data_IF_779619817438
#
_entry.id   IF_779619817438
#
_cell.length_a   1.000
_cell.length_b   1.000
_cell.length_c   1.000
_cell.angle_alpha   90.00
_cell.angle_beta   90.00
_cell.angle_gamma   90.00
#
_symmetry.space_group_name_H-M   'P 1'
#
loop_
_entity.id
_entity.type
_entity.pdbx_description
1 polymer ?
#
# COMPACT_ATOMS: atom_id res chain seq x y z
N UNK A 1 -13.03 14.52 -8.95
CA UNK A 1 -13.71 13.86 -8.45
C UNK A 1 -14.75 12.63 -8.64
N UNK A 2 -14.97 12.52 -10.02
CA UNK A 2 -15.62 11.37 -10.98
C UNK A 2 -14.68 10.15 -11.21
N UNK A 3 -13.48 10.78 -11.38
CA UNK A 3 -12.07 9.70 -11.91
C UNK A 3 -11.75 9.56 -11.16
N UNK A 4 -11.30 10.14 -9.82
CA UNK A 4 -11.32 9.46 -8.56
C UNK A 4 -11.81 8.17 -8.03
N UNK A 5 -13.28 8.39 -7.93
CA UNK A 5 -14.17 7.41 -7.63
C UNK A 5 -14.46 6.58 -8.65
N UNK A 6 -13.87 6.32 -9.76
CA UNK A 6 -14.28 5.37 -10.75
C UNK A 6 -13.21 4.24 -10.61
N UNK A 7 -11.55 5.31 -10.40
CA UNK A 7 -10.57 4.66 -10.35
C UNK A 7 -9.98 3.61 -8.37
N UNK A 8 -10.60 4.44 -7.87
CA UNK A 8 -10.90 3.71 -6.39
C UNK A 8 -12.08 2.52 -6.46
N UNK A 9 -12.97 2.41 -7.16
CA UNK A 9 -13.72 1.46 -7.01
C UNK A 9 -12.99 0.02 -7.89
N UNK A 10 -12.75 0.31 -9.50
CA UNK A 10 -12.07 0.12 -9.68
C UNK A 10 -10.76 -1.35 -8.82
N UNK A 11 -9.81 -0.18 -8.21
CA UNK A 11 -8.68 -0.98 -7.45
C UNK A 11 -9.14 -1.74 -6.00
N UNK A 12 -10.87 -1.44 -5.63
CA UNK A 12 -11.23 -2.30 -4.48
C UNK A 12 -11.64 -3.43 -4.97
N UNK A 13 -12.29 -3.54 -6.20
CA UNK A 13 -12.12 -4.76 -7.14
C UNK A 13 -11.86 -5.53 -7.39
N UNK A 14 -10.43 -5.20 -8.19
CA UNK A 14 -9.37 -5.73 -8.30
C UNK A 14 -8.53 -6.42 -6.77
N UNK A 15 -8.02 -5.76 -5.91
CA UNK A 15 -7.67 -6.14 -4.42
C UNK A 15 -8.83 -7.20 -4.19
N UNK A 16 -10.12 -7.10 -3.64
CA UNK A 16 -10.82 -7.92 -3.51
C UNK A 16 -10.60 -9.33 -4.21
N UNK A 17 -10.59 -9.23 -5.50
CA UNK A 17 -10.08 -10.96 -6.22
C UNK A 17 -8.85 -10.84 -6.01
N UNK A 18 -7.78 -10.37 -5.55
CA UNK A 18 -6.60 -11.01 -5.67
C UNK A 18 -6.11 -11.15 -4.60
N UNK A 19 -6.74 -10.92 -3.21
CA UNK A 19 -6.75 -11.36 -2.06
C UNK A 19 -7.82 -12.56 -1.90
N UNK A 20 -8.70 -12.56 -2.32
CA UNK A 20 -9.55 -13.95 -2.64
C UNK A 20 -8.69 -15.26 -3.44
N UNK A 21 -8.28 -14.72 -4.09
CA UNK A 21 -6.94 -15.86 -4.93
C UNK A 21 -6.09 -16.04 -3.75
N UNK A 22 -5.43 -14.84 -3.61
CA UNK A 22 -4.18 -15.77 -2.56
C UNK A 22 -4.66 -16.83 -1.21
N UNK A 23 -5.93 -16.68 -1.06
CA UNK A 23 -6.54 -17.43 -0.01
C UNK A 23 -6.98 -18.53 -0.57
N UNK A 24 -7.36 -18.57 -1.35
CA UNK A 24 -8.03 -19.78 -2.54
C UNK A 24 -6.38 -20.54 -2.81
N UNK A 25 -5.26 -20.14 -3.19
CA UNK A 25 -4.40 -20.51 -3.99
C UNK A 25 -2.68 -19.60 -3.23
N UNK A 26 -2.47 -19.55 -2.56
CA UNK A 26 -1.01 -18.43 -2.91
C UNK A 26 -0.21 -18.28 -3.25
N UNK A 27 0.23 -19.56 -4.16
CA UNK A 27 1.26 -19.62 -5.21
C UNK A 27 0.76 -19.03 -6.23
N UNK A 28 -0.56 -19.53 -6.85
CA UNK A 28 -1.11 -18.03 -8.11
C UNK A 28 -1.36 -16.99 -7.90
N UNK A 29 -1.76 -17.03 -6.26
CA UNK A 29 -1.83 -15.35 -5.80
C UNK A 29 -0.96 -14.90 -6.32
N UNK A 30 0.20 -15.21 -5.65
CA UNK A 30 1.65 -14.16 -5.69
C UNK A 30 2.38 -14.21 -6.78
N UNK A 31 1.38 -15.31 -7.96
CA UNK A 31 2.18 -15.30 -9.65
C UNK A 31 1.31 -13.57 -10.08
N UNK A 32 -0.50 -13.69 -9.62
CA UNK A 32 -1.22 -13.05 -10.04
C UNK A 32 -1.21 -11.26 -9.51
N UNK A 33 -0.69 -11.10 -8.45
CA UNK A 33 -0.04 -9.93 -7.70
C UNK A 33 1.37 -9.25 -8.63
N UNK A 34 1.75 -9.91 -9.22
CA UNK A 34 3.07 -9.58 -10.57
C UNK A 34 2.83 -9.12 -11.01
N UNK A 35 1.54 -9.45 -11.95
CA UNK A 35 0.87 -9.12 -13.28
C UNK A 35 -0.06 -7.98 -13.05
N UNK A 36 -0.49 -7.51 -11.50
CA UNK A 36 -1.46 -7.03 -11.67
C UNK A 36 -0.64 -5.44 -11.84
N UNK A 37 0.73 -5.83 -11.15
CA UNK A 37 1.82 -4.86 -11.11
C UNK A 37 2.36 -4.19 -12.19
N UNK A 38 2.09 -4.66 -13.45
CA UNK A 38 2.24 -3.97 -14.94
C UNK A 38 0.60 -2.99 -14.99
N UNK A 39 -0.30 -3.37 -14.13
CA UNK A 39 -1.52 -2.58 -14.68
C UNK A 39 -1.53 -0.74 -14.11
N UNK A 40 -0.43 -0.81 -12.69
CA UNK A 40 -0.66 -0.28 -11.75
C UNK A 40 0.35 1.47 -13.03
N UNK A 41 -0.77 2.73 -12.25
CA UNK A 41 0.36 3.50 -13.29
C UNK A 41 1.90 3.85 -12.96
N UNK A 42 2.46 4.44 -14.30
CA UNK A 42 3.64 3.97 -14.22
C UNK A 42 4.74 5.29 -14.20
N UNK A 43 4.74 5.35 -12.48
CA UNK A 43 5.80 5.90 -12.22
C UNK A 43 7.19 5.79 -12.04
N UNK A 44 8.06 6.48 -11.79
CA UNK A 44 9.50 6.15 -11.67
C UNK A 44 9.46 5.03 -9.75
N UNK A 45 8.69 5.26 -8.93
CA UNK A 45 8.66 4.90 -7.68
C UNK A 45 7.74 3.39 -7.49
N UNK A 46 6.78 3.65 -8.64
CA UNK A 46 5.74 2.25 -8.48
C UNK A 46 6.99 1.52 -9.26
N UNK A 47 7.32 1.99 -10.36
CA UNK A 47 8.55 0.68 -11.33
C UNK A 47 9.42 -0.07 -10.04
N UNK A 48 10.15 0.95 -9.33
CA UNK A 48 10.76 0.49 -8.42
C UNK A 48 10.64 -0.44 -7.43
N UNK A 49 9.58 -0.24 -6.78
CA UNK A 49 8.80 -1.00 -6.01
C UNK A 49 8.14 -2.34 -6.18
N UNK A 50 7.48 -1.91 -7.38
CA UNK A 50 7.18 -3.53 -8.31
C UNK A 50 8.45 -4.42 -8.46
N UNK A 51 9.59 -4.21 -8.92
CA UNK A 51 10.65 -4.54 -9.34
C UNK A 51 11.31 -5.24 -8.03
N UNK A 52 11.62 -4.22 -6.54
CA UNK A 52 11.21 -5.06 -5.60
C UNK A 52 10.48 -6.64 -5.28
N UNK A 53 9.54 -6.12 -5.27
CA UNK A 53 8.12 -7.22 -4.91
C UNK A 53 8.18 -8.24 -6.10
N UNK A 54 8.74 -7.68 -6.96
CA UNK A 54 8.78 -9.13 -7.81
C UNK A 54 9.87 -10.03 -7.87
N UNK A 55 10.92 -9.58 -7.74
CA UNK A 55 12.26 -10.60 -7.27
C UNK A 55 12.21 -10.96 -5.85
N UNK A 56 11.56 -10.75 -4.83
CA UNK A 56 11.46 -11.15 -3.70
C UNK A 56 10.12 -12.44 -3.73
N UNK A 57 9.31 -12.24 -4.63
CA UNK A 57 8.10 -13.29 -4.87
C UNK A 57 8.68 -14.54 -6.17
N UNK A 58 9.63 -14.20 -6.99
CA UNK A 58 10.49 -15.16 -7.73
C UNK A 58 10.91 -15.58 -7.19
N UNK A 59 11.57 -15.91 -6.15
CA UNK A 59 12.22 -16.72 -5.08
C UNK A 59 11.43 -17.41 -4.06
N UNK A 60 10.64 -18.66 -4.33
CA UNK A 60 10.07 -19.62 -3.43
C UNK A 60 10.48 -20.13 -2.50
N UNK A 61 12.37 -19.87 -2.62
CA UNK A 61 12.84 -20.26 -1.47
C UNK A 61 12.81 -19.15 0.04
N UNK A 62 12.55 -17.84 -0.51
CA UNK A 62 12.77 -16.78 0.39
C UNK A 62 12.18 -16.74 1.63
N UNK A 63 12.64 -16.21 2.56
CA UNK A 63 12.08 -16.04 3.48
C UNK A 63 10.24 -14.98 3.41
N UNK A 64 10.60 -14.20 2.48
CA UNK A 64 9.59 -13.35 2.22
C UNK A 64 8.61 -13.88 1.90
N UNK A 65 9.01 -15.56 0.60
CA UNK A 65 7.63 -15.89 0.49
C UNK A 65 7.21 -16.42 0.74
N UNK A 66 7.73 -17.58 1.76
CA UNK A 66 6.86 -17.78 3.29
C UNK A 66 6.50 -16.71 3.67
N UNK A 67 6.87 -15.97 4.40
CA UNK A 67 6.01 -14.91 5.32
C UNK A 67 4.82 -14.16 3.98
N UNK A 68 4.83 -14.75 3.23
CA UNK A 68 3.56 -13.89 2.10
C UNK A 68 2.61 -14.74 2.15
N UNK A 69 3.35 -15.95 2.01
CA UNK A 69 1.98 -17.61 2.73
C UNK A 69 1.66 -17.71 3.59
N UNK A 70 2.51 -17.57 4.73
CA UNK A 70 1.59 -17.58 5.98
C UNK A 70 0.89 -16.51 6.75
N UNK A 71 0.94 -15.15 5.94
CA UNK A 71 0.02 -13.99 5.87
C UNK A 71 -1.18 -14.05 5.34
N UNK A 72 -1.57 -14.94 4.21
CA UNK A 72 -2.19 -15.07 3.18
C UNK A 72 -3.47 -16.06 3.86
N UNK A 73 -2.74 -17.53 4.64
CA UNK A 73 -3.55 -18.50 5.70
C UNK A 73 -4.13 -17.50 6.61
N UNK A 74 -2.92 -16.72 7.59
CA UNK A 74 -3.53 -16.55 8.88
C UNK A 74 -4.08 -15.45 9.29
N UNK A 75 -3.87 -14.81 8.07
CA UNK A 75 -4.48 -13.22 8.53
C UNK A 75 -6.09 -13.17 8.15
N UNK A 76 -7.47 -12.51 9.04
CA UNK A 76 -8.76 -12.74 8.21
C UNK A 76 -8.34 -11.77 7.05
N UNK A 77 -9.60 -12.45 6.38
CA UNK A 77 -9.51 -11.51 4.70
C UNK A 77 -9.76 -10.21 4.73
N UNK A 78 -11.00 -9.48 5.70
CA UNK A 78 -11.03 -7.91 5.96
C UNK A 78 -10.01 -7.73 5.99
N UNK A 79 -9.35 -8.05 6.92
CA UNK A 79 -8.15 -7.17 7.53
C UNK A 79 -7.15 -7.21 6.30
N UNK A 80 -6.38 -8.17 5.40
CA UNK A 80 -6.12 -8.09 4.43
C UNK A 80 -6.38 -7.61 3.24
N UNK A 81 -7.23 -7.16 3.26
CA UNK A 81 -8.40 -6.56 1.86
C UNK A 81 -8.08 -5.08 2.48
N UNK A 82 -8.36 -4.60 3.80
CA UNK A 82 -7.78 -3.08 4.21
C UNK A 82 -6.50 -2.72 3.97
N UNK A 83 -6.20 -3.32 4.33
CA UNK A 83 -4.00 -3.47 4.39
C UNK A 83 -4.13 -3.29 3.12
N UNK A 84 -4.42 -4.14 2.24
CA UNK A 84 -3.81 -4.42 0.82
C UNK A 84 -4.12 -3.14 -0.31
N UNK A 85 -5.44 -2.95 0.43
CA UNK A 85 -6.47 -1.64 -0.64
C UNK A 85 -5.25 -0.38 0.15
N UNK A 86 -4.69 -0.24 1.52
CA UNK A 86 -4.70 0.66 1.76
C UNK A 86 -2.90 0.91 1.32
N UNK A 87 -2.19 0.10 1.34
CA UNK A 87 -0.63 -0.34 0.47
C UNK A 87 -1.10 0.08 -1.27
N UNK A 88 -1.79 -0.47 -1.81
CA UNK A 88 -1.47 -0.64 -2.65
C UNK A 88 -2.56 0.88 -3.53
N UNK A 89 -3.98 0.97 -3.35
CA UNK A 89 -4.20 1.90 -3.68
C UNK A 89 -3.92 3.67 -3.06
N UNK A 90 -4.21 3.42 -1.54
CA UNK A 90 -3.96 4.96 -1.37
C UNK A 90 -2.85 5.34 -0.71
N UNK A 91 -1.46 4.09 -0.37
CA UNK A 91 -0.33 4.69 -0.86
C UNK A 91 0.40 4.95 -2.06
N UNK A 92 0.35 4.13 -2.76
CA UNK A 92 1.18 3.54 -3.93
C UNK A 92 0.85 4.58 -4.66
N UNK A 93 -0.66 4.82 -4.78
CA UNK A 93 -1.45 5.26 -6.05
C UNK A 93 -1.66 6.35 -5.80
N UNK A 94 -2.62 6.89 -4.91
CA UNK A 94 -3.52 7.98 -4.81
C UNK A 94 -2.68 8.98 -3.80
N UNK A 95 -1.73 8.22 -2.91
CA UNK A 95 -1.29 9.09 -1.85
C UNK A 95 0.10 9.76 -2.45
N UNK A 96 0.87 8.72 -3.32
CA UNK A 96 2.15 9.44 -4.47
C UNK A 96 1.73 10.31 -5.19
N UNK A 97 0.68 10.27 -6.08
CA UNK A 97 0.06 11.05 -7.05
C UNK A 97 0.31 12.76 -6.50
N UNK A 98 -0.41 12.53 -4.99
CA UNK A 98 -0.99 13.94 -4.32
C UNK A 98 0.44 14.42 -3.70
N UNK A 99 1.59 13.72 -3.41
CA UNK A 99 3.00 14.41 -2.66
C UNK A 99 3.10 14.58 -3.98
N UNK A 100 3.40 14.30 -5.17
CA UNK A 100 3.91 14.58 -6.35
C UNK A 100 3.52 15.97 -6.91
N UNK A 101 1.46 16.11 -6.68
CA UNK A 101 1.09 17.49 -6.78
C UNK A 101 1.53 18.39 -6.24
N UNK A 102 1.86 18.26 -4.63
CA UNK A 102 1.93 19.01 -3.63
C UNK A 102 3.36 19.33 -3.27
N UNK A 103 4.25 19.02 -4.09
CA UNK A 103 5.74 19.12 -4.27
C UNK A 103 5.49 20.12 -5.21
N UNK A 104 4.92 20.20 -6.63
CA UNK A 104 4.61 20.68 -7.92
C UNK A 104 3.86 22.06 -7.63
N UNK A 105 2.87 22.23 -6.85
CA UNK A 105 1.87 23.40 -6.32
C UNK A 105 2.48 24.51 -5.16
N UNK A 106 2.88 23.51 -3.83
CA UNK A 106 3.56 24.32 -2.66
C UNK A 106 4.65 24.37 -2.65
N UNK A 107 5.59 23.59 -3.72
CA UNK A 107 7.34 23.52 -3.46
C UNK A 107 7.15 22.60 -1.66
N UNK A 108 6.37 22.04 -1.39
CA UNK A 108 6.26 20.87 -0.59
C UNK A 108 6.64 18.78 -0.43
N UNK A 109 8.01 18.68 0.07
CA UNK A 109 8.11 17.60 -0.34
C UNK A 109 7.64 16.28 0.85
N UNK A 110 6.37 15.93 1.31
CA UNK A 110 6.31 14.84 2.12
C UNK A 110 6.61 13.84 1.92
N UNK A 111 7.34 12.75 2.88
CA UNK A 111 7.41 11.41 3.29
C UNK A 111 6.45 10.38 2.60
N UNK A 112 6.88 9.51 2.21
CA UNK A 112 6.22 8.44 1.59
C UNK A 112 5.03 7.53 2.70
N UNK A 113 6.28 7.44 3.86
CA UNK A 113 5.81 6.70 5.52
C UNK A 113 6.05 7.31 6.18
N UNK A 114 5.36 7.50 7.61
CA UNK A 114 6.03 7.90 9.02
C UNK A 114 5.93 7.14 9.78
N UNK A 115 7.41 7.14 10.97
CA UNK A 115 7.45 5.84 11.40
C UNK A 115 7.25 6.94 12.90
N UNK A 116 5.77 6.31 14.00
CA UNK A 116 5.95 7.21 15.32
C UNK A 116 6.32 6.26 16.36
N UNK A 117 7.26 6.63 17.32
CA UNK A 117 7.63 5.90 18.51
C UNK A 117 6.55 5.99 19.24
N UNK A 118 5.28 5.75 19.77
CA UNK A 118 4.07 5.91 20.56
C UNK A 118 4.40 5.34 22.13
N UNK A 119 5.80 4.90 22.25
CA UNK A 119 5.92 5.04 23.76
C UNK A 119 6.95 6.29 24.23
N UNK A 120 6.87 7.43 23.09
CA UNK A 120 7.30 8.36 23.48
C UNK A 120 6.63 9.41 24.46
N UNK A 121 6.64 10.31 25.86
CA UNK A 121 5.79 10.66 26.41
C UNK A 121 5.15 12.15 25.78
N UNK A 122 5.54 12.32 24.77
CA UNK A 122 5.40 13.55 23.89
C UNK A 122 3.84 13.20 22.92
N UNK A 123 3.85 12.01 22.62
CA UNK A 123 3.46 11.17 21.39
C UNK A 123 1.94 11.02 22.28
N UNK A 124 0.97 11.71 22.59
CA UNK A 124 -0.23 11.09 22.99
C UNK A 124 -0.83 11.00 21.71
N UNK A 125 -2.40 10.26 22.10
CA UNK A 125 -2.96 9.50 21.25
C UNK A 125 -4.38 11.03 19.83
N UNK A 126 -3.67 11.73 20.61
CA UNK A 126 -4.27 12.54 19.92
C UNK A 126 -3.49 13.53 18.84
N UNK A 127 -2.66 13.89 19.43
CA UNK A 127 -0.94 14.15 18.76
C UNK A 127 -0.64 13.49 17.34
N UNK A 128 -1.09 11.77 17.74
CA UNK A 128 -1.43 11.13 16.73
C UNK A 128 -2.20 10.99 15.88
N UNK A 129 -3.56 11.42 16.42
CA UNK A 129 -4.51 11.44 15.36
C UNK A 129 -4.66 12.73 14.79
N UNK A 130 -4.07 13.49 14.68
CA UNK A 130 -3.74 14.49 14.22
C UNK A 130 -2.45 14.63 13.50
N UNK A 131 -1.38 14.34 13.36
CA UNK A 131 -0.08 14.12 12.13
C UNK A 131 -0.56 13.29 11.28
N UNK A 132 -2.33 12.46 11.68
CA UNK A 132 -2.15 11.07 10.62
C UNK A 132 -3.23 12.10 9.96
N UNK A 133 -4.07 12.67 10.17
CA UNK A 133 -5.30 13.56 9.41
C UNK A 133 -4.20 14.39 8.39
N UNK A 134 -3.62 15.61 9.29
CA UNK A 134 -2.55 16.32 8.50
C UNK A 134 -1.84 15.55 7.23
N UNK A 135 -1.23 14.35 7.89
CA UNK A 135 -0.38 14.02 7.24
C UNK A 135 -1.49 13.14 5.61
N UNK A 136 -2.20 12.92 5.49
CA UNK A 136 -3.23 12.23 4.49
C UNK A 136 -3.94 13.36 3.87
N UNK A 137 -3.20 14.89 4.35
CA UNK A 137 -4.01 15.77 3.37
C UNK A 137 -2.60 16.04 2.27
N UNK A 138 -1.53 15.56 2.46
CA UNK A 138 -0.20 15.77 2.24
C UNK A 138 -0.10 14.48 1.11
N UNK A 139 -0.96 13.29 1.56
CA UNK A 139 -0.22 11.79 0.48
C UNK A 139 0.48 11.33 1.54
N UNK A 140 0.48 10.91 2.84
CA UNK A 140 1.25 10.30 3.28
C UNK A 140 -0.04 9.46 3.57
N UNK A 141 -0.19 7.68 3.69
CA UNK A 141 -0.84 7.07 3.79
C UNK A 141 -0.69 5.79 4.65
N UNK A 142 0.90 5.93 4.82
CA UNK A 142 1.51 4.53 5.80
C UNK A 142 1.92 5.22 6.94
N UNK A 143 1.82 4.73 7.43
CA UNK A 143 2.33 5.03 9.27
C UNK A 143 2.81 3.86 10.29
N UNK A 144 3.68 3.72 10.91
CA UNK A 144 4.17 2.60 11.24
C UNK A 144 4.46 3.01 13.00
N UNK A 145 3.37 2.07 13.62
CA UNK A 145 3.33 2.90 15.33
C UNK A 145 3.69 1.68 16.30
#
# INVERSE_FOLDING_TARGET
MARDRLARAMAETLINKVVIDIKSDPERGLRNIIDLALIVPRGKFSRNLFSIVQRILSDEDSAYYTLVKSVASDVDTEILKKFTFNIGYNSCAYGARLIKSNKETMGLTAPWSIAINSAASENDADTIKKLISEGKDLGVYLYLI
#
